data_IF_750403713212
#
_entry.id   IF_750403713212
#
_cell.length_a   1.000
_cell.length_b   1.000
_cell.length_c   1.000
_cell.angle_alpha   90.00
_cell.angle_beta   90.00
_cell.angle_gamma   90.00
#
_symmetry.space_group_name_H-M   'P 1'
#
loop_
_entity.id
_entity.type
_entity.pdbx_description
1 polymer ?
#
# COMPACT_ATOMS: atom_id res chain seq x y z
N UNK A 1 -0.23 3.62 9.40
CA UNK A 1 0.63 2.76 8.36
C UNK A 1 1.99 3.16 8.36
N UNK A 2 3.32 2.55 7.56
CA UNK A 2 5.17 2.89 7.95
C UNK A 2 5.32 1.78 6.56
N UNK A 3 6.81 2.46 6.58
CA UNK A 3 7.54 2.04 5.34
C UNK A 3 7.53 0.63 5.44
N UNK A 4 7.50 -0.55 5.15
CA UNK A 4 7.36 -2.09 5.11
C UNK A 4 6.20 -2.59 5.14
N UNK A 5 5.24 -2.05 5.47
CA UNK A 5 3.60 -2.35 5.65
C UNK A 5 3.22 -2.89 4.44
N UNK A 6 2.41 -4.41 4.34
CA UNK A 6 1.68 -5.05 3.39
C UNK A 6 0.35 -4.02 3.57
N UNK A 7 0.22 -3.76 2.29
CA UNK A 7 -1.23 -2.77 2.32
C UNK A 7 -1.65 -3.21 0.72
N UNK A 8 -3.12 -3.63 0.68
CA UNK A 8 -4.09 -3.06 -0.53
C UNK A 8 -4.58 -1.95 -0.91
N UNK A 9 -4.83 -1.74 -2.16
CA UNK A 9 -5.44 -0.92 -2.83
C UNK A 9 -7.16 -0.83 -2.11
N UNK A 10 -8.01 0.09 -2.04
CA UNK A 10 -9.12 -0.25 -1.53
C UNK A 10 -9.93 -0.34 -2.85
N UNK A 11 -9.51 0.19 -3.95
CA UNK A 11 -10.07 0.02 -5.43
C UNK A 11 -9.03 0.02 -6.22
N UNK A 12 -9.52 -0.33 -7.86
CA UNK A 12 -8.46 0.11 -8.75
C UNK A 12 -8.64 0.99 -8.88
N UNK A 13 -6.73 1.24 -9.05
CA UNK A 13 -5.96 2.18 -9.91
C UNK A 13 -5.29 2.09 -11.25
N UNK A 14 -5.87 3.40 -11.85
CA UNK A 14 -5.27 3.74 -13.32
C UNK A 14 -4.98 2.01 -14.00
N UNK A 15 -5.89 0.87 -13.99
CA UNK A 15 -6.49 -0.19 -14.57
C UNK A 15 -5.27 -1.15 -14.16
N UNK A 16 -5.24 -0.80 -12.76
CA UNK A 16 -4.38 -1.98 -11.37
C UNK A 16 -6.00 -2.76 -10.66
N UNK A 17 -5.80 -3.77 -10.83
CA UNK A 17 -6.44 -4.46 -9.80
C UNK A 17 -6.31 -4.19 -8.74
N UNK A 18 -7.18 -4.13 -7.47
CA UNK A 18 -7.22 -3.92 -5.94
C UNK A 18 -6.42 -5.42 -5.53
N UNK A 19 -4.92 -5.35 -5.84
CA UNK A 19 -4.11 -6.27 -5.16
C UNK A 19 -3.26 -5.86 -3.95
N UNK A 20 -2.35 -6.89 -3.52
CA UNK A 20 -1.89 -6.65 -2.61
C UNK A 20 -0.19 -5.77 -2.92
N UNK A 21 0.18 -4.96 -2.13
CA UNK A 21 1.49 -4.25 -1.93
C UNK A 21 2.22 -3.53 -0.70
N UNK A 22 3.28 -3.40 -1.23
CA UNK A 22 4.05 -2.79 -0.09
C UNK A 22 4.29 -1.37 -0.02
N UNK A 23 4.14 -0.74 1.58
CA UNK A 23 4.61 0.84 1.46
C UNK A 23 6.11 0.51 1.47
N UNK A 24 6.49 1.87 -0.17
CA UNK A 24 8.16 1.27 0.29
C UNK A 24 8.89 2.88 0.59
N UNK A 25 7.82 4.21 0.49
CA UNK A 25 8.25 5.62 1.04
C UNK A 25 6.75 6.00 1.58
N UNK A 26 7.25 7.23 2.41
CA UNK A 26 6.22 7.76 3.20
C UNK A 26 6.88 9.29 2.79
N UNK A 27 5.76 10.37 2.09
CA UNK A 27 6.39 11.51 2.31
C UNK A 27 4.92 12.48 3.03
N UNK A 28 5.20 13.15 3.72
CA UNK A 28 5.27 14.43 4.09
C UNK A 28 4.50 15.49 3.59
N UNK A 29 3.64 15.86 2.68
CA UNK A 29 3.07 17.11 2.68
C UNK A 29 2.70 17.61 3.19
N UNK A 30 2.77 19.58 3.17
CA UNK A 30 2.60 20.27 4.00
C UNK A 30 0.87 20.31 3.93
N UNK A 31 0.52 20.97 5.63
CA UNK A 31 -0.46 20.82 5.94
C UNK A 31 -1.14 19.56 6.38
N UNK A 32 0.11 18.82 6.99
CA UNK A 32 0.14 17.00 7.67
C UNK A 32 -0.83 16.31 6.95
N UNK A 33 -0.92 16.40 5.37
CA UNK A 33 -0.80 15.27 4.54
C UNK A 33 0.21 14.44 4.37
N UNK A 34 -0.04 13.01 4.51
CA UNK A 34 0.87 11.79 4.00
C UNK A 34 0.33 11.08 2.92
N UNK A 35 1.20 11.00 2.26
CA UNK A 35 1.19 10.14 0.84
C UNK A 35 2.34 8.87 0.80
N UNK A 36 1.65 7.92 1.13
CA UNK A 36 2.88 6.57 0.43
C UNK A 36 2.45 6.01 -0.44
N UNK A 37 4.20 6.00 -1.14
CA UNK A 37 4.45 5.28 -2.24
C UNK A 37 4.39 3.68 -1.62
N UNK A 38 3.38 2.81 -2.37
CA UNK A 38 2.97 2.20 -2.57
C UNK A 38 3.37 1.15 -4.34
N UNK A 39 4.00 0.15 -3.83
CA UNK A 39 4.36 -0.70 -4.87
C UNK A 39 3.60 -2.18 -5.20
N UNK A 40 2.77 -1.93 -5.59
CA UNK A 40 1.94 -3.35 -6.35
C UNK A 40 2.30 -4.12 -7.28
N UNK A 41 2.29 -5.46 -6.96
CA UNK A 41 2.80 -6.65 -7.58
C UNK A 41 1.16 -6.85 -8.86
N UNK A 42 1.21 -6.05 -10.21
CA UNK A 42 0.01 -6.13 -10.86
C UNK A 42 0.07 -7.48 -11.94
N UNK A 43 1.37 -8.27 -11.92
CA UNK A 43 1.30 -9.41 -12.47
C UNK A 43 2.28 -10.05 -11.84
N UNK A 44 3.18 -11.32 -12.32
CA UNK A 44 3.86 -11.38 -11.81
C UNK A 44 5.50 -11.19 -12.37
N UNK A 45 6.16 -10.56 -11.35
CA UNK A 45 7.17 -9.86 -11.69
C UNK A 45 6.72 -8.36 -12.93
N UNK A 46 6.04 -8.01 -12.60
CA UNK A 46 5.78 -6.69 -12.36
C UNK A 46 5.14 -5.69 -11.29
N UNK A 47 5.62 -4.66 -11.66
CA UNK A 47 5.38 -3.40 -10.06
C UNK A 47 4.90 -2.33 -11.08
N UNK A 48 3.76 -1.85 -10.53
CA UNK A 48 3.62 -0.25 -10.56
C UNK A 48 3.48 0.03 -9.09
N UNK A 49 3.96 0.96 -9.34
CA UNK A 49 4.25 2.19 -7.89
C UNK A 49 2.69 3.40 -8.35
N UNK A 50 2.45 3.68 -7.24
CA UNK A 50 1.43 4.82 -6.71
C UNK A 50 1.47 5.45 -5.61
N UNK A 51 1.56 7.22 -5.69
CA UNK A 51 1.34 7.53 -4.29
C UNK A 51 -0.16 7.48 -4.43
N UNK A 52 -0.39 7.01 -2.63
CA UNK A 52 -1.64 6.83 -2.43
C UNK A 52 -2.20 7.19 -0.94
N UNK A 53 -3.01 7.57 -0.56
CA UNK A 53 -3.25 8.34 0.91
C UNK A 53 -3.30 7.07 1.58
N UNK A 54 -3.32 7.39 3.29
CA UNK A 54 -4.30 6.47 3.85
C UNK A 54 -5.45 6.13 3.70
N UNK A 55 -6.68 6.55 3.59
CA UNK A 55 -7.41 6.48 3.12
C UNK A 55 -8.14 5.32 2.12
N UNK A 56 -7.09 5.58 1.07
CA UNK A 56 -6.87 4.37 -0.24
C UNK A 56 -6.17 3.69 -0.30
N UNK A 57 -5.46 3.40 1.45
CA UNK A 57 -5.16 1.86 1.52
C UNK A 57 -5.53 1.31 2.38
N UNK A 58 -5.82 -0.17 2.29
CA UNK A 58 -6.19 -0.48 3.38
C UNK A 58 -4.69 -1.87 3.96
N UNK A 59 -4.74 -1.78 5.22
CA UNK A 59 -3.48 -2.02 5.98
C UNK A 59 -3.83 -4.10 5.98
N UNK A 60 -3.07 -5.07 5.36
CA UNK A 60 -2.85 -6.04 5.29
C UNK A 60 -2.55 -6.53 6.43
N UNK A 61 -2.96 -6.42 7.61
CA UNK A 61 -3.08 -7.33 9.05
C UNK A 61 -2.52 -9.02 8.33
N UNK A 62 -1.47 -9.26 8.54
CA UNK A 62 -1.13 -10.48 8.72
C UNK A 62 -1.58 -10.27 10.20
N UNK A 63 -2.65 -10.89 10.87
CA UNK A 63 -2.63 -11.67 12.57
C UNK A 63 -1.22 -12.66 11.90
N UNK A 64 -0.35 -12.28 12.62
CA UNK A 64 0.66 -12.92 13.51
C UNK A 64 -0.80 -14.05 14.43
N UNK A 65 -0.76 -15.08 14.21
CA UNK A 65 -1.85 -15.91 15.30
C UNK A 65 -0.68 -16.37 15.54
N UNK A 66 0.01 -15.77 17.01
CA UNK A 66 0.71 -16.52 17.65
C UNK A 66 -0.19 -17.13 18.27
N UNK A 67 -0.64 -18.47 17.80
CA UNK A 67 -1.36 -19.63 18.43
C UNK A 67 -0.06 -20.14 19.99
N UNK A 68 0.11 -19.92 21.09
CA UNK A 68 0.61 -20.75 21.94
C UNK A 68 0.69 -22.26 21.74
#
# INVERSE_FOLDING_TARGET
>A
MTIGDKVRASFPYAGVPACDGKIIKAVVLGHNLTQFLVSFEVRPRIYKKFYLTERELTLCQAPETQQP
#
